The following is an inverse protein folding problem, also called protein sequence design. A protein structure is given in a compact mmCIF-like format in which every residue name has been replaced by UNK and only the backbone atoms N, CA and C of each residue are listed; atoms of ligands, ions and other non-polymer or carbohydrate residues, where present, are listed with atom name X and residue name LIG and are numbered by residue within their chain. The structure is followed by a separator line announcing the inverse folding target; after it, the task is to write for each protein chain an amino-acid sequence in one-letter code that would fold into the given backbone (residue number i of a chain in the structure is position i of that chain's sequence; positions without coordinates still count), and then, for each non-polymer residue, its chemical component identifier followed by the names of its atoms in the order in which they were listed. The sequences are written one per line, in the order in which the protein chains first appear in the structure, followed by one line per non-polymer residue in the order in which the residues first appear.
data_IF_693878844859
#
_entry.id   IF_693878844859
#
_cell.length_a   1.000
_cell.length_b   1.000
_cell.length_c   1.000
_cell.angle_alpha   90.00
_cell.angle_beta   90.00
_cell.angle_gamma   90.00
#
_symmetry.space_group_name_H-M   'P 1'
#
loop_
_entity.id
_entity.type
_entity.pdbx_description
1 polymer ?
#
# COMPACT_ATOMS: atom_id res chain seq x y z
N UNK A 1 -16.39 43.63 -2.17
CA UNK A 1 -15.21 43.49 -1.44
C UNK A 1 -15.00 42.16 -0.09
N UNK A 2 -15.48 40.77 -0.46
CA UNK A 2 -15.41 39.71 0.16
C UNK A 2 -15.72 38.20 -0.09
N UNK A 3 -14.72 38.20 -0.76
CA UNK A 3 -14.07 36.46 -1.35
C UNK A 3 -12.88 36.06 -1.37
N UNK A 4 -12.16 35.95 -0.21
CA UNK A 4 -10.78 35.40 -0.48
C UNK A 4 -9.89 35.17 1.04
N UNK A 5 -10.68 34.16 1.82
CA UNK A 5 -10.17 33.19 3.30
C UNK A 5 -10.78 32.19 3.47
N UNK A 6 -10.45 31.19 2.44
CA UNK A 6 -10.49 29.87 2.30
C UNK A 6 -9.54 29.48 0.87
N UNK A 7 -8.20 30.19 0.89
CA UNK A 7 -7.87 28.87 0.41
C UNK A 7 -5.85 29.06 1.03
N UNK A 8 -5.77 28.38 1.97
CA UNK A 8 -4.54 28.05 2.74
C UNK A 8 -3.96 26.84 2.99
N UNK A 9 -4.68 25.74 2.19
CA UNK A 9 -4.14 24.19 2.15
C UNK A 9 -3.45 23.83 1.98
N UNK A 10 -2.12 24.63 2.74
CA UNK A 10 -0.79 24.33 2.74
C UNK A 10 -0.85 23.12 3.93
N UNK A 11 -1.02 21.61 3.53
CA UNK A 11 -0.88 20.78 4.28
C UNK A 11 0.70 20.72 4.99
N UNK A 12 1.03 20.63 6.10
CA UNK A 12 2.03 20.70 6.91
C UNK A 12 2.45 19.77 7.03
N UNK A 13 4.01 19.57 6.47
CA UNK A 13 4.68 18.44 6.05
C UNK A 13 5.03 17.47 7.10
N UNK A 14 4.18 17.43 7.87
CA UNK A 14 4.82 16.67 9.39
C UNK A 14 4.83 15.03 9.52
N UNK A 15 4.86 14.73 8.33
CA UNK A 15 4.78 13.15 8.38
C UNK A 15 6.36 12.82 7.93
N UNK A 16 6.95 12.40 8.91
CA UNK A 16 8.48 11.81 8.80
C UNK A 16 8.78 10.61 8.37
N UNK A 17 9.19 10.31 7.94
CA UNK A 17 9.51 8.38 7.64
C UNK A 17 9.28 7.24 9.19
N UNK A 18 9.61 8.01 10.02
CA UNK A 18 9.35 6.89 11.13
C UNK A 18 7.60 6.93 11.02
N UNK A 19 6.89 8.03 11.21
CA UNK A 19 5.86 7.76 10.80
C UNK A 19 5.38 7.10 10.03
N UNK A 20 5.35 7.56 8.95
CA UNK A 20 4.95 6.67 7.54
C UNK A 20 4.94 5.29 7.16
N UNK A 21 6.87 5.24 7.90
CA UNK A 21 6.59 3.36 8.62
C UNK A 21 5.55 2.56 9.17
N UNK A 22 5.15 3.38 10.11
CA UNK A 22 4.42 2.66 11.61
C UNK A 22 3.07 2.54 11.06
N UNK A 23 2.39 3.69 9.76
CA UNK A 23 1.60 4.16 9.63
C UNK A 23 0.89 2.35 8.03
N UNK A 24 2.42 2.35 7.57
CA UNK A 24 2.26 1.36 6.40
C UNK A 24 1.93 -0.32 7.65
N UNK A 25 2.95 -0.10 8.28
CA UNK A 25 2.94 -1.63 9.19
C UNK A 25 1.64 -2.16 10.08
N UNK A 26 0.83 -0.61 10.61
CA UNK A 26 -0.74 -0.87 11.11
C UNK A 26 -1.31 -1.10 9.91
N UNK A 27 -1.20 -0.77 8.57
CA UNK A 27 -1.80 -0.94 7.64
C UNK A 27 -1.76 -2.49 7.23
N UNK A 28 -0.34 -3.18 7.44
CA UNK A 28 -0.51 -4.36 7.38
C UNK A 28 -0.77 -5.45 8.07
N UNK A 29 -0.27 -5.34 9.46
CA UNK A 29 -0.85 -5.84 10.62
C UNK A 29 -2.59 -6.07 10.29
N UNK A 30 -3.24 -6.85 10.18
CA UNK A 30 -4.96 -6.63 10.37
C UNK A 30 -5.21 -8.10 10.71
N UNK A 31 -6.56 -8.39 10.37
CA UNK A 31 -6.77 -9.71 10.86
C UNK A 31 -6.78 -10.55 9.76
N UNK A 32 -5.82 -10.26 8.90
CA UNK A 32 -5.24 -11.62 7.92
C UNK A 32 -4.87 -12.34 8.57
N UNK A 33 -3.85 -12.33 9.47
CA UNK A 33 -2.94 -12.84 9.87
C UNK A 33 -3.42 -14.50 10.74
N UNK A 34 -4.61 -13.61 11.46
CA UNK A 34 -5.34 -15.10 12.28
C UNK A 34 -6.22 -15.64 11.05
N UNK A 35 -6.97 -15.26 9.68
CA UNK A 35 -7.82 -15.56 8.88
C UNK A 35 -6.58 -16.97 8.04
N UNK A 36 -5.93 -16.11 7.85
CA UNK A 36 -4.57 -16.92 6.51
C UNK A 36 -3.79 -18.06 6.94
N UNK A 37 -3.55 -17.91 8.69
CA UNK A 37 -2.92 -18.75 9.70
C UNK A 37 -3.81 -19.98 9.80
N UNK A 38 -5.32 -19.60 10.59
CA UNK A 38 -6.25 -20.26 10.25
C UNK A 38 -6.44 -21.61 8.93
N UNK A 39 -6.64 -20.65 7.78
CA UNK A 39 -6.83 -21.36 6.70
C UNK A 39 -5.48 -22.70 6.62
N UNK A 40 -4.32 -21.90 6.20
CA UNK A 40 -3.09 -22.45 5.99
C UNK A 40 -3.00 -24.27 6.56
N UNK A 41 -3.27 -24.08 8.11
CA UNK A 41 -3.55 -25.07 9.50
C UNK A 41 -4.57 -25.70 9.03
N UNK A 42 -5.86 -25.69 8.44
CA UNK A 42 -6.72 -26.47 8.13
C UNK A 42 -6.57 -27.31 7.04
N UNK A 43 -6.02 -26.94 6.05
CA UNK A 43 -5.21 -27.59 4.72
C UNK A 43 -4.44 -28.18 4.94
N UNK A 44 -3.33 -28.02 5.50
CA UNK A 44 -1.64 -28.44 5.45
C UNK A 44 -2.11 -29.50 6.78
N UNK A 45 -2.25 -29.11 7.76
CA UNK A 45 -2.42 -30.16 9.21
C UNK A 45 -1.15 -30.10 9.87
N UNK A 46 0.28 -29.55 8.98
CA UNK A 46 2.08 -29.48 8.99
C UNK A 46 1.96 -28.03 9.50
N UNK A 47 2.76 -27.77 11.09
CA UNK A 47 3.31 -26.60 11.32
C UNK A 47 4.45 -26.33 10.54
N UNK A 48 4.98 -26.84 10.02
CA UNK A 48 6.34 -26.96 9.14
C UNK A 48 5.87 -26.25 7.92
N UNK A 49 5.00 -26.69 7.11
CA UNK A 49 4.85 -26.56 5.68
C UNK A 49 3.92 -25.42 5.88
N UNK A 50 2.87 -24.79 7.14
CA UNK A 50 2.97 -23.46 7.08
C UNK A 50 3.92 -22.38 7.25
N UNK A 51 4.87 -22.88 8.32
CA UNK A 51 5.87 -21.51 8.14
C UNK A 51 6.65 -21.47 6.97
N UNK A 52 6.65 -22.39 5.95
CA UNK A 52 7.52 -22.46 4.71
C UNK A 52 6.49 -21.38 3.84
N UNK A 53 5.42 -21.53 3.82
CA UNK A 53 4.45 -20.66 2.66
C UNK A 53 4.35 -19.26 3.34
N UNK A 54 4.80 -19.22 4.60
CA UNK A 54 4.71 -18.28 5.38
C UNK A 54 5.98 -16.86 4.55
N UNK A 55 7.16 -18.14 4.43
CA UNK A 55 8.35 -17.89 4.43
C UNK A 55 8.63 -17.35 3.02
N UNK A 56 7.40 -18.31 1.86
CA UNK A 56 7.37 -17.64 0.46
C UNK A 56 6.72 -16.51 0.12
N UNK A 57 5.49 -16.50 0.88
CA UNK A 57 4.36 -15.31 0.80
C UNK A 57 4.98 -13.89 1.28
N UNK A 58 6.26 -14.14 2.60
CA UNK A 58 6.83 -12.86 2.98
C UNK A 58 8.07 -12.52 1.83
N UNK A 59 8.81 -13.36 1.14
CA UNK A 59 9.16 -13.07 -0.07
C UNK A 59 8.45 -12.59 -1.32
N UNK A 60 7.46 -12.79 -1.56
CA UNK A 60 6.77 -12.47 -2.62
C UNK A 60 6.31 -11.27 -2.55
N UNK A 61 5.81 -11.29 -1.21
CA UNK A 61 5.21 -8.95 -0.68
C UNK A 61 6.57 -8.72 -0.42
N UNK A 62 7.48 -9.05 -0.32
CA UNK A 62 9.02 -8.23 -0.28
C UNK A 62 9.26 -7.78 -1.33
N UNK A 63 9.06 -8.36 -2.57
CA UNK A 63 9.66 -8.35 -3.70
C UNK A 63 8.67 -7.37 -4.30
N UNK A 64 7.89 -7.69 -3.89
CA UNK A 64 6.19 -6.25 -4.54
C UNK A 64 6.52 -5.26 -3.74
N UNK A 65 7.15 -5.27 -2.76
CA UNK A 65 7.33 -3.72 -1.84
C UNK A 65 8.40 -2.75 -2.53
N UNK A 66 9.54 -3.75 -2.93
CA UNK A 66 10.42 -3.33 -3.56
C UNK A 66 10.54 -2.62 -4.67
N UNK A 67 9.33 -3.04 -5.91
CA UNK A 67 9.19 -2.58 -7.03
C UNK A 67 7.60 -1.71 -6.51
N UNK A 68 7.40 -1.46 -6.29
CA UNK A 68 6.40 -0.51 -5.60
C UNK A 68 7.21 0.58 -5.10
N UNK A 69 8.23 0.17 -4.05
CA UNK A 69 9.63 1.38 -3.11
C UNK A 69 10.23 2.08 -4.80
N UNK A 70 10.69 1.30 -5.28
CA UNK A 70 11.61 2.42 -6.68
C UNK A 70 10.60 2.89 -7.84
N UNK A 71 9.00 2.60 -7.98
CA UNK A 71 8.28 3.45 -8.04
C UNK A 71 7.67 4.31 -8.19
N UNK A 72 7.36 4.62 -6.20
CA UNK A 72 7.27 5.52 -5.60
C UNK A 72 8.40 6.81 -5.89
N UNK A 73 9.94 6.20 -5.30
CA UNK A 73 11.11 7.18 -5.72
C UNK A 73 11.05 7.67 -6.85
N UNK A 74 10.92 6.95 -7.68
CA UNK A 74 10.29 7.77 -9.30
C UNK A 74 9.72 8.61 -9.41
N UNK A 75 8.10 8.69 -9.02
CA UNK A 75 7.34 9.39 -8.94
C UNK A 75 6.78 10.19 -7.76
N UNK A 76 7.64 11.13 -7.38
CA UNK A 76 7.51 11.72 -5.62
C UNK A 76 6.37 13.08 -5.93
N UNK A 77 5.12 12.43 -6.50
CA UNK A 77 3.75 12.97 -6.70
C UNK A 77 2.78 12.63 -5.47
N UNK A 78 1.82 13.62 -4.98
CA UNK A 78 1.29 13.03 -3.53
C UNK A 78 -0.11 12.45 -4.16
N UNK A 79 -0.35 11.43 -4.26
CA UNK A 79 -1.49 11.08 -4.70
C UNK A 79 -1.35 8.96 -5.22
N UNK A 80 -0.21 8.30 -4.29
CA UNK A 80 -0.83 6.84 -4.33
C UNK A 80 -0.58 6.17 -5.78
N UNK A 81 -0.98 5.05 -5.86
CA UNK A 81 -1.30 4.42 -6.99
C UNK A 81 -2.02 4.91 -8.13
N UNK A 82 -3.03 5.76 -7.88
CA UNK A 82 -3.40 6.64 -8.87
C UNK A 82 -2.36 7.69 -9.47
N UNK A 83 -1.58 7.58 -9.19
CA UNK A 83 -0.26 8.27 -10.15
C UNK A 83 0.74 7.32 -10.82
N UNK A 84 0.65 5.88 -10.64
CA UNK A 84 1.32 5.36 -11.39
C UNK A 84 0.69 4.62 -12.65
N UNK A 85 -0.71 4.79 -12.41
CA UNK A 85 -1.05 4.06 -13.69
C UNK A 85 -1.77 5.44 -14.08
N UNK A 86 -2.20 6.64 -13.79
CA UNK A 86 -2.32 7.73 -14.55
C UNK A 86 -1.05 7.96 -15.55
N UNK A 87 0.44 7.70 -15.19
CA UNK A 87 1.24 7.83 -16.05
C UNK A 87 1.63 6.89 -17.21
N UNK A 88 1.50 5.42 -16.38
CA UNK A 88 1.59 4.54 -17.09
C UNK A 88 0.81 3.71 -18.41
N UNK A 89 -0.70 4.20 -18.32
CA UNK A 89 -1.86 4.19 -19.12
C UNK A 89 -2.79 5.67 -19.60
N UNK A 90 -2.53 6.79 -19.30
CA UNK A 90 -3.08 7.75 -19.96
C UNK A 90 -4.58 7.74 -19.07
N UNK A 91 -5.02 8.98 -19.15
CA UNK A 91 -6.15 9.54 -18.13
C UNK A 91 -7.20 8.54 -18.14
N UNK A 92 -7.64 8.08 -19.26
CA UNK A 92 -8.71 6.87 -19.21
C UNK A 92 -9.00 5.84 -18.40
N UNK A 93 -7.81 4.88 -18.37
CA UNK A 93 -7.25 3.49 -17.12
C UNK A 93 -7.53 4.03 -15.69
N UNK A 94 -6.96 5.94 -15.46
CA UNK A 94 -6.93 6.38 -14.37
C UNK A 94 -7.97 6.52 -13.83
N UNK A 95 -9.12 6.97 -14.44
CA UNK A 95 -10.25 7.14 -14.22
C UNK A 95 -11.22 5.57 -14.03
N UNK A 96 -10.92 4.59 -14.65
CA UNK A 96 -11.79 3.13 -14.05
C UNK A 96 -11.29 2.94 -13.02
N UNK A 97 -10.23 3.33 -12.50
CA UNK A 97 -9.27 2.73 -11.34
C UNK A 97 -10.11 3.18 -10.15
N UNK A 98 -9.82 4.83 -10.21
CA UNK A 98 -10.56 5.67 -9.27
C UNK A 98 -12.07 5.35 -8.86
N UNK A 99 -12.74 4.68 -9.93
CA UNK A 99 -14.37 4.44 -9.75
C UNK A 99 -14.44 2.44 -8.87
N UNK A 100 -13.38 2.16 -8.96
CA UNK A 100 -13.04 0.69 -8.28
C UNK A 100 -12.73 0.87 -7.21
N UNK A 101 -12.00 1.35 -6.21
CA UNK A 101 -11.38 1.84 -5.46
C UNK A 101 -11.93 2.84 -4.65
#
# INVERSE_FOLDING_TARGET
MLKNHLNNHNLKREIGLFSAIIIVVANIIGTGIFTTSGFIMEELGSPQAMLLCWLAGGLFALSGALCYGELGAMFPKAGGEYIFLRESYGKGMAFLSGCIS
#
